data_IF_515031721656
#
_entry.id   IF_515031721656
#
_cell.length_a   1.000
_cell.length_b   1.000
_cell.length_c   1.000
_cell.angle_alpha   90.00
_cell.angle_beta   90.00
_cell.angle_gamma   90.00
#
_symmetry.space_group_name_H-M   'P 1'
#
loop_
_entity.id
_entity.type
_entity.pdbx_description
1 polymer ?
#
# COMPACT_ATOMS: atom_id res chain seq x y z
N UNK A 1 -28.28 -25.17 -7.25
CA UNK A 1 -27.23 -25.50 -8.19
C UNK A 1 -26.26 -24.22 -8.80
N UNK A 2 -25.54 -24.11 -7.88
CA UNK A 2 -24.42 -23.22 -7.63
C UNK A 2 -22.45 -24.06 -8.13
N UNK A 3 -22.73 -23.87 -9.66
CA UNK A 3 -21.72 -25.08 -10.40
C UNK A 3 -20.63 -24.10 -10.19
N UNK A 4 -20.18 -22.93 -8.88
CA UNK A 4 -19.09 -22.44 -9.42
C UNK A 4 -18.38 -22.96 -8.33
N UNK A 5 -16.58 -23.42 -8.98
CA UNK A 5 -15.66 -23.90 -8.21
C UNK A 5 -14.91 -22.29 -7.74
N UNK A 6 -15.14 -22.43 -6.71
CA UNK A 6 -14.42 -20.99 -5.62
C UNK A 6 -12.78 -21.80 -4.70
N UNK A 7 -11.95 -20.68 -5.53
CA UNK A 7 -10.42 -20.78 -4.79
C UNK A 7 -10.35 -19.82 -4.26
N UNK A 8 -9.83 -20.05 -2.64
CA UNK A 8 -9.24 -18.76 -2.41
C UNK A 8 -8.12 -18.96 -1.79
N UNK A 9 -7.22 -17.60 -1.47
CA UNK A 9 -5.72 -17.61 -1.24
C UNK A 9 -5.75 -16.37 -0.14
N UNK A 10 -4.91 -16.85 0.79
CA UNK A 10 -4.76 -15.77 1.84
C UNK A 10 -3.85 -16.29 2.65
N UNK A 11 -3.22 -15.28 3.60
CA UNK A 11 -3.04 -15.90 5.17
C UNK A 11 -3.63 -14.90 6.15
N UNK A 12 -3.75 -16.06 7.34
CA UNK A 12 -4.56 -15.31 7.85
C UNK A 12 -3.35 -15.10 9.31
N UNK A 13 -2.58 -14.70 9.07
CA UNK A 13 -1.15 -13.79 10.03
C UNK A 13 -1.11 -12.89 9.62
N UNK A 14 -2.06 -12.26 8.36
CA UNK A 14 -1.90 -11.02 8.12
C UNK A 14 -2.86 -10.06 8.57
N UNK A 15 -3.17 -8.58 7.28
CA UNK A 15 -4.31 -8.13 8.29
C UNK A 15 -6.01 -9.20 7.83
N UNK A 16 -6.41 -9.05 9.18
CA UNK A 16 -8.05 -8.47 9.16
C UNK A 16 -8.73 -8.11 8.06
N UNK A 17 -10.09 -8.18 7.99
CA UNK A 17 -10.90 -7.30 7.32
C UNK A 17 -11.23 -6.17 7.77
N UNK A 18 -11.16 -4.99 7.35
CA UNK A 18 -11.57 -3.56 7.53
C UNK A 18 -12.95 -3.50 7.73
N UNK A 19 -13.51 -3.55 9.03
CA UNK A 19 -14.84 -2.86 9.46
C UNK A 19 -15.10 -1.67 10.02
N UNK A 20 -15.17 -0.92 8.87
CA UNK A 20 -15.53 0.50 9.24
C UNK A 20 -16.32 1.06 10.78
N UNK A 21 -15.34 1.47 10.94
CA UNK A 21 -16.22 1.71 13.06
C UNK A 21 -16.55 0.56 13.57
N UNK A 22 -16.07 -0.57 13.28
CA UNK A 22 -16.27 -1.83 13.44
C UNK A 22 -15.72 -1.89 15.16
N UNK A 23 -15.57 -2.99 16.33
CA UNK A 23 -14.89 -3.87 17.10
C UNK A 23 -13.66 -4.82 16.64
N UNK A 24 -12.99 -5.26 17.46
CA UNK A 24 -12.13 -6.35 17.20
C UNK A 24 -13.36 -7.59 16.99
N UNK A 25 -14.25 -7.67 17.69
CA UNK A 25 -14.91 -8.76 17.23
C UNK A 25 -15.57 -9.10 15.86
N UNK A 26 -15.99 -7.65 15.85
CA UNK A 26 -16.69 -7.71 13.65
C UNK A 26 -15.48 -7.63 13.32
N UNK A 27 -14.35 -7.67 13.02
CA UNK A 27 -13.16 -7.99 12.28
C UNK A 27 -13.08 -9.19 12.35
N UNK A 28 -13.34 -10.05 12.98
CA UNK A 28 -13.50 -11.82 13.42
C UNK A 28 -14.39 -11.93 12.81
N UNK A 29 -15.74 -11.58 13.54
CA UNK A 29 -17.02 -12.34 12.69
C UNK A 29 -17.14 -11.82 11.19
N UNK A 30 -16.55 -10.54 10.20
CA UNK A 30 -16.28 -10.27 8.98
C UNK A 30 -15.34 -11.37 8.17
N UNK A 31 -14.38 -12.68 8.84
CA UNK A 31 -13.40 -13.38 8.45
C UNK A 31 -14.46 -14.73 7.76
N UNK A 32 -14.06 -14.67 6.91
CA UNK A 32 -14.31 -16.31 6.26
C UNK A 32 -14.33 -17.11 6.92
N UNK A 33 -13.55 -17.12 8.27
CA UNK A 33 -13.36 -18.56 9.09
C UNK A 33 -14.35 -18.64 9.83
N UNK A 34 -15.10 -17.36 10.44
CA UNK A 34 -16.42 -17.10 11.15
C UNK A 34 -17.79 -17.69 10.31
N UNK A 35 -17.43 -17.67 9.04
CA UNK A 35 -18.58 -18.14 8.24
C UNK A 35 -19.02 -19.73 8.12
N UNK A 36 -20.56 -19.70 7.88
CA UNK A 36 -20.94 -21.08 8.09
C UNK A 36 -20.71 -21.86 6.85
N UNK A 37 -19.85 -21.49 5.87
CA UNK A 37 -19.08 -22.01 4.66
C UNK A 37 -17.48 -22.46 5.05
N UNK A 38 -16.76 -21.89 6.31
CA UNK A 38 -15.83 -22.23 6.25
C UNK A 38 -15.45 -24.02 6.60
N UNK A 39 -16.81 -24.60 6.99
CA UNK A 39 -16.37 -26.36 7.50
C UNK A 39 -16.76 -26.72 6.01
N UNK A 40 -17.40 -26.00 4.76
CA UNK A 40 -17.23 -27.07 3.48
C UNK A 40 -15.97 -26.92 2.72
N UNK A 41 -14.99 -25.98 3.40
CA UNK A 41 -13.88 -25.33 2.44
C UNK A 41 -12.74 -26.48 2.61
N UNK A 42 -11.89 -26.69 1.98
CA UNK A 42 -10.78 -27.53 1.42
C UNK A 42 -9.65 -26.40 1.61
N UNK A 43 -8.45 -27.23 2.98
CA UNK A 43 -7.75 -26.29 3.35
C UNK A 43 -6.73 -26.89 2.72
N UNK A 44 -5.53 -26.29 1.67
CA UNK A 44 -4.00 -26.63 0.95
C UNK A 44 -3.53 -25.83 2.13
N UNK A 45 -2.33 -26.06 2.38
CA UNK A 45 -0.95 -25.33 3.21
C UNK A 45 0.10 -25.01 1.62
N UNK A 46 0.70 -23.82 1.68
CA UNK A 46 2.18 -24.24 1.01
C UNK A 46 3.14 -23.83 2.03
N UNK A 47 4.20 -24.51 2.01
CA UNK A 47 4.73 -24.98 2.94
C UNK A 47 6.34 -24.12 2.26
N UNK A 48 7.03 -23.70 1.26
CA UNK A 48 7.83 -22.95 0.91
C UNK A 48 7.77 -21.68 0.34
N UNK A 49 8.54 -20.73 1.40
CA UNK A 49 8.89 -19.32 1.16
C UNK A 49 9.42 -19.36 -0.45
N UNK A 50 9.04 -19.28 -1.36
CA UNK A 50 9.66 -19.15 -2.50
C UNK A 50 10.50 -17.34 -2.58
N UNK A 51 10.16 -16.31 -1.85
CA UNK A 51 10.23 -14.92 -1.48
C UNK A 51 12.17 -14.98 -1.35
N UNK A 52 12.22 -15.87 0.16
CA UNK A 52 13.43 -16.64 0.62
C UNK A 52 13.98 -17.02 -0.58
N UNK A 53 13.48 -18.70 -0.91
CA UNK A 53 14.34 -19.48 -1.57
C UNK A 53 14.86 -18.78 -3.19
N UNK A 54 14.49 -18.01 -3.78
CA UNK A 54 14.70 -17.39 -4.77
C UNK A 54 15.78 -16.81 -4.84
N UNK A 55 16.23 -15.70 -3.16
CA UNK A 55 17.41 -15.29 -3.39
C UNK A 55 18.37 -16.12 -3.15
N UNK A 56 18.15 -17.51 -2.20
CA UNK A 56 19.22 -18.24 -2.09
C UNK A 56 20.38 -18.15 -1.05
N UNK A 57 19.92 -17.14 -0.02
CA UNK A 57 20.98 -16.90 1.09
C UNK A 57 20.38 -17.20 2.36
N UNK A 58 21.25 -17.38 3.31
CA UNK A 58 20.82 -18.00 4.60
C UNK A 58 20.08 -17.00 5.46
N UNK A 59 20.47 -15.40 4.88
CA UNK A 59 20.05 -14.50 5.74
C UNK A 59 18.81 -14.57 5.61
N UNK A 60 18.26 -14.26 4.15
CA UNK A 60 16.79 -14.41 3.33
C UNK A 60 15.84 -15.67 4.11
N UNK A 61 16.41 -17.05 4.38
CA UNK A 61 15.83 -18.11 5.09
C UNK A 61 15.37 -17.88 6.42
N UNK A 62 16.81 -17.04 7.34
CA UNK A 62 16.40 -16.42 8.50
C UNK A 62 15.42 -15.27 8.63
N UNK A 63 15.41 -14.52 8.02
CA UNK A 63 14.52 -13.43 7.69
C UNK A 63 12.85 -13.86 7.81
N UNK A 64 12.92 -14.87 7.06
CA UNK A 64 11.29 -15.50 6.71
C UNK A 64 11.14 -16.49 8.13
N UNK A 65 12.10 -17.01 8.65
CA UNK A 65 11.83 -17.69 9.91
C UNK A 65 11.69 -16.91 11.19
N UNK A 66 12.21 -15.89 10.65
CA UNK A 66 11.76 -14.83 12.14
C UNK A 66 10.14 -14.11 11.68
N UNK A 67 9.90 -13.51 9.76
CA UNK A 67 8.87 -13.42 10.28
C UNK A 67 7.54 -14.37 10.27
N UNK A 68 8.09 -15.79 10.39
CA UNK A 68 6.54 -16.26 10.46
C UNK A 68 6.75 -16.93 11.73
N UNK A 69 7.41 -16.77 12.81
CA UNK A 69 7.68 -17.09 14.56
C UNK A 69 6.63 -15.79 14.65
N UNK A 70 6.98 -14.62 14.21
CA UNK A 70 6.27 -12.91 14.44
C UNK A 70 4.23 -13.40 13.89
N UNK A 71 4.37 -13.74 12.87
CA UNK A 71 2.96 -13.82 12.37
C UNK A 71 2.28 -14.95 13.23
N UNK A 72 3.23 -16.10 13.71
CA UNK A 72 2.51 -16.98 14.37
C UNK A 72 2.51 -16.61 16.09
N UNK A 73 2.64 -15.57 16.45
CA UNK A 73 2.71 -14.64 18.28
C UNK A 73 3.80 -15.33 18.93
N UNK A 74 4.62 -16.07 17.96
CA UNK A 74 5.82 -16.54 18.73
C UNK A 74 7.11 -15.61 18.99
N UNK A 75 7.05 -14.55 18.97
CA UNK A 75 7.68 -13.76 19.51
C UNK A 75 7.90 -13.17 20.95
N UNK A 76 8.80 -12.94 21.64
CA UNK A 76 8.87 -11.97 22.81
C UNK A 76 8.19 -11.22 22.98
N UNK A 77 7.21 -10.92 23.60
CA UNK A 77 6.45 -9.42 24.15
C UNK A 77 7.27 -9.12 25.41
N UNK A 78 7.27 -7.68 25.41
CA UNK A 78 7.93 -6.17 25.96
C UNK A 78 6.70 -5.90 27.10
N UNK A 79 5.85 -5.45 26.25
CA UNK A 79 4.89 -4.80 27.20
C UNK A 79 3.09 -5.05 26.36
N UNK A 80 2.40 -4.66 27.21
CA UNK A 80 1.48 -4.42 26.59
C UNK A 80 1.20 -3.75 25.14
N UNK A 81 0.73 -4.78 24.04
CA UNK A 81 0.60 -4.63 22.63
C UNK A 81 2.23 -4.40 22.15
N UNK A 82 3.24 -4.49 22.92
CA UNK A 82 4.83 -4.31 22.48
C UNK A 82 5.08 -5.55 22.23
N UNK A 83 5.79 -5.75 20.90
CA UNK A 83 6.81 -7.09 20.68
C UNK A 83 8.33 -6.68 20.21
N UNK A 84 9.49 -7.60 21.47
CA UNK A 84 10.73 -7.38 20.77
C UNK A 84 11.24 -7.43 19.28
N UNK A 85 11.12 -7.06 18.39
CA UNK A 85 11.38 -7.25 17.09
C UNK A 85 12.61 -7.97 16.82
N UNK A 86 12.37 -9.19 16.19
CA UNK A 86 13.89 -10.31 16.01
C UNK A 86 14.72 -9.83 15.01
N UNK A 87 14.20 -8.73 14.51
CA UNK A 87 15.14 -7.78 13.22
C UNK A 87 14.87 -6.61 12.85
N UNK A 88 15.99 -6.27 11.93
CA UNK A 88 15.35 -4.55 11.79
C UNK A 88 16.69 -3.51 12.70
N UNK A 89 16.40 -2.14 12.89
CA UNK A 89 16.94 -1.20 13.82
C UNK A 89 15.91 -0.49 13.88
N UNK A 90 15.62 -0.28 15.63
CA UNK A 90 14.59 0.52 15.81
C UNK A 90 14.95 1.97 16.30
N UNK A 91 14.27 2.90 15.77
CA UNK A 91 14.52 4.52 15.94
C UNK A 91 13.56 5.16 16.16
N UNK A 92 13.92 6.02 17.59
CA UNK A 92 12.79 6.95 17.71
C UNK A 92 12.61 8.19 16.78
N UNK A 93 13.31 8.22 15.72
CA UNK A 93 14.02 9.41 14.83
C UNK A 93 13.11 9.34 13.28
N UNK A 94 11.66 9.44 13.19
CA UNK A 94 11.42 9.42 11.66
C UNK A 94 11.68 9.70 11.06
N UNK A 95 11.98 10.96 10.91
CA UNK A 95 12.78 12.50 10.25
C UNK A 95 14.21 11.43 9.52
N UNK A 96 15.08 10.97 10.43
CA UNK A 96 15.82 10.80 9.82
C UNK A 96 15.88 9.10 9.66
N UNK A 97 14.99 8.30 9.55
CA UNK A 97 14.51 7.01 9.29
C UNK A 97 14.38 7.57 7.72
N UNK A 98 13.55 8.06 7.04
CA UNK A 98 12.96 9.06 5.86
C UNK A 98 14.25 9.48 5.06
N UNK A 99 15.60 10.08 5.47
CA UNK A 99 16.13 11.14 4.92
C UNK A 99 17.16 10.10 4.37
N UNK A 100 17.28 8.86 5.35
CA UNK A 100 18.24 7.37 5.09
C UNK A 100 17.71 6.63 4.26
N UNK A 101 16.51 6.65 4.42
CA UNK A 101 16.05 5.36 3.54
C UNK A 101 15.95 6.08 1.84
N UNK A 102 15.69 7.23 1.71
CA UNK A 102 15.67 8.38 0.43
C UNK A 102 16.74 9.59 0.56
N UNK A 103 17.70 8.47 0.99
CA UNK A 103 19.23 9.73 0.81
C UNK A 103 19.51 10.14 -0.50
N UNK A 104 19.82 11.35 -0.83
CA UNK A 104 19.99 12.02 -2.09
C UNK A 104 19.18 11.95 -3.22
N UNK A 105 17.85 12.17 -2.60
CA UNK A 105 16.69 12.00 -3.28
C UNK A 105 16.65 13.04 -4.75
N UNK A 106 17.19 13.96 -4.15
CA UNK A 106 17.83 15.47 -5.46
C UNK A 106 18.46 14.70 -6.23
N UNK A 107 19.04 14.20 -6.12
CA UNK A 107 20.33 13.50 -7.33
C UNK A 107 20.00 12.17 -7.88
N UNK A 108 18.96 11.29 -7.83
CA UNK A 108 18.56 9.91 -7.79
C UNK A 108 16.98 9.97 -8.42
N UNK A 109 16.64 11.36 -8.16
CA UNK A 109 14.38 11.39 -8.69
C UNK A 109 14.22 11.01 -10.06
N UNK A 110 15.47 10.36 -10.61
CA UNK A 110 15.40 9.84 -12.34
C UNK A 110 15.86 8.63 -12.72
N UNK A 111 16.04 7.69 -11.37
CA UNK A 111 16.90 6.43 -11.60
C UNK A 111 15.68 5.59 -11.29
N UNK A 112 14.80 5.01 -12.19
CA UNK A 112 13.73 3.71 -11.81
C UNK A 112 14.82 2.74 -10.69
N UNK A 113 15.63 1.93 -10.98
CA UNK A 113 15.91 1.49 -10.17
C UNK A 113 16.36 1.43 -8.24
N UNK A 114 16.88 2.84 -8.68
CA UNK A 114 16.96 3.45 -7.30
C UNK A 114 16.27 3.39 -6.37
N UNK A 115 14.41 3.45 -7.29
CA UNK A 115 13.33 3.77 -6.46
C UNK A 115 12.52 2.28 -5.47
N UNK A 116 13.24 1.44 -6.90
CA UNK A 116 12.29 0.17 -7.07
C UNK A 116 12.94 -0.86 -5.17
N UNK A 117 13.99 -0.38 -4.62
CA UNK A 117 14.82 -1.23 -4.21
C UNK A 117 13.97 -0.43 -2.36
N UNK A 118 13.34 0.01 -2.52
CA UNK A 118 12.82 1.09 -1.36
C UNK A 118 11.49 1.43 -1.06
N UNK A 119 10.98 1.40 -0.05
CA UNK A 119 9.53 1.94 0.71
C UNK A 119 10.08 2.05 2.13
N UNK A 120 8.94 2.93 2.17
CA UNK A 120 8.45 3.45 3.67
C UNK A 120 7.20 3.21 3.55
N UNK A 121 6.15 2.44 5.09
CA UNK A 121 5.40 1.65 5.56
C UNK A 121 4.49 2.43 6.52
N UNK A 122 3.42 3.35 6.41
CA UNK A 122 3.14 3.61 7.24
C UNK A 122 1.38 2.99 7.64
N UNK A 123 1.29 2.92 9.08
CA UNK A 123 -0.25 2.24 9.12
C UNK A 123 -1.31 2.97 8.86
N UNK A 124 -0.94 4.61 8.60
CA UNK A 124 -2.51 5.24 8.79
C UNK A 124 -1.99 6.14 6.96
N UNK A 125 -2.93 6.57 6.20
CA UNK A 125 -2.44 7.33 5.11
C UNK A 125 -2.55 8.54 5.02
N UNK A 126 -3.09 9.37 6.15
CA UNK A 126 -2.37 10.32 6.51
C UNK A 126 -1.24 10.70 6.74
N UNK A 127 -0.23 9.82 7.16
CA UNK A 127 1.18 9.45 7.74
C UNK A 127 1.77 9.41 5.96
N UNK A 128 1.23 8.32 5.13
CA UNK A 128 2.16 8.05 4.33
C UNK A 128 1.71 9.60 3.30
N UNK A 129 0.53 10.09 2.98
CA UNK A 129 0.70 11.67 2.47
C UNK A 129 1.30 12.67 3.01
N UNK A 130 1.69 12.33 4.65
CA UNK A 130 2.81 14.13 5.13
C UNK A 130 4.35 13.10 4.45
N UNK A 131 4.43 12.24 4.45
CA UNK A 131 5.91 11.84 4.37
C UNK A 131 6.27 11.92 2.86
N UNK A 132 5.14 11.37 1.30
CA UNK A 132 5.15 11.58 0.30
C UNK A 132 5.29 13.07 -0.13
N UNK A 133 4.73 13.94 0.68
CA UNK A 133 4.31 15.73 0.52
C UNK A 133 5.62 15.96 0.55
N UNK A 134 6.34 15.61 2.01
CA UNK A 134 7.42 16.02 2.40
C UNK A 134 8.75 16.01 1.16
N UNK A 135 9.05 14.20 0.83
CA UNK A 135 9.74 13.50 -0.02
C UNK A 135 9.70 14.65 -1.60
N UNK A 136 8.15 15.15 -2.21
CA UNK A 136 7.87 15.81 -3.08
C UNK A 136 8.92 16.93 -2.86
N UNK A 137 8.74 17.74 -2.06
CA UNK A 137 9.41 19.38 -1.99
C UNK A 137 11.32 18.90 -1.99
N UNK A 138 11.93 17.87 -1.99
CA UNK A 138 12.95 18.16 -2.44
C UNK A 138 13.64 17.48 -3.68
N UNK A 139 12.69 16.71 -4.37
CA UNK A 139 12.56 16.42 -5.78
C UNK A 139 13.16 17.87 -6.65
N UNK A 140 13.56 18.06 -7.72
CA UNK A 140 13.99 19.27 -8.04
C UNK A 140 12.71 19.54 -9.15
N UNK A 141 12.88 20.64 -9.83
CA UNK A 141 12.16 21.28 -10.82
C UNK A 141 10.85 21.90 -10.40
N UNK A 142 9.78 22.41 -11.07
CA UNK A 142 8.83 22.80 -11.15
C UNK A 142 7.62 22.09 -10.24
N UNK A 143 6.86 22.09 -9.48
CA UNK A 143 5.88 21.19 -9.15
C UNK A 143 4.71 22.07 -9.33
N UNK A 144 3.81 21.38 -10.13
CA UNK A 144 2.50 21.37 -10.93
C UNK A 144 1.45 20.52 -10.26
N UNK A 145 0.45 21.51 -9.82
CA UNK A 145 -0.93 20.99 -9.13
C UNK A 145 -1.98 20.92 -9.57
N UNK A 146 -2.75 20.23 -10.06
CA UNK A 146 -4.25 19.82 -10.11
C UNK A 146 -5.08 19.74 -9.10
N UNK A 147 -6.44 20.08 -9.55
CA UNK A 147 -7.65 20.33 -8.35
C UNK A 147 -8.32 19.36 -9.47
N UNK A 148 -9.55 18.45 -8.30
CA UNK A 148 -10.32 17.84 -8.78
C UNK A 148 -11.64 19.10 -8.89
N UNK A 149 -12.65 18.90 -9.39
CA UNK A 149 -13.62 19.13 -9.87
C UNK A 149 -14.77 18.44 -9.45
N UNK A 150 -15.11 18.36 -8.01
CA UNK A 150 -16.23 18.13 -7.55
C UNK A 150 -18.05 18.04 -7.36
N UNK A 151 -18.77 17.85 -7.80
CA UNK A 151 -20.05 17.80 -7.93
C UNK A 151 -21.21 17.28 -7.09
N UNK A 152 -22.07 17.49 -6.68
CA UNK A 152 -23.18 16.85 -6.46
C UNK A 152 -24.51 17.09 -7.25
N UNK A 153 -25.25 15.57 -7.08
CA UNK A 153 -26.46 15.94 -7.82
C UNK A 153 -27.20 17.11 -7.28
N UNK A 154 -27.95 17.80 -8.56
CA UNK A 154 -28.81 18.99 -8.62
C UNK A 154 -29.74 19.29 -7.54
N UNK A 155 -29.95 18.24 -6.74
CA UNK A 155 -31.13 18.01 -5.87
C UNK A 155 -30.75 18.13 -4.63
N UNK A 156 -29.56 17.97 -4.56
CA UNK A 156 -28.76 18.45 -2.77
C UNK A 156 -27.87 19.71 -3.04
N UNK A 157 -27.63 20.11 -3.81
CA UNK A 157 -26.46 21.03 -4.26
C UNK A 157 -26.21 22.16 -3.18
N UNK A 158 -28.15 22.53 -2.83
CA UNK A 158 -27.51 23.37 -1.59
C UNK A 158 -27.14 23.20 -0.17
N UNK A 159 -27.23 21.99 0.20
CA UNK A 159 -26.70 21.72 1.64
C UNK A 159 -25.09 21.32 1.42
N UNK A 160 -24.77 21.31 -0.03
CA UNK A 160 -22.91 20.98 0.10
C UNK A 160 -22.28 21.87 -0.12
N UNK A 161 -21.52 22.96 0.59
CA UNK A 161 -20.82 23.93 -0.27
C UNK A 161 -19.32 23.13 -0.85
N UNK A 162 -18.79 23.83 -1.87
CA UNK A 162 -17.34 23.20 -2.28
C UNK A 162 -16.21 23.52 -1.65
N UNK A 163 -16.10 23.93 -0.81
CA UNK A 163 -15.37 23.84 0.54
C UNK A 163 -15.44 22.40 1.41
N UNK A 164 -16.41 22.39 1.32
CA UNK A 164 -16.51 21.19 2.06
C UNK A 164 -15.83 19.40 1.12
N UNK A 165 -16.77 19.79 -0.37
CA UNK A 165 -16.35 18.95 -0.84
C UNK A 165 -14.88 18.79 -0.94
N UNK A 166 -14.42 19.71 -1.32
CA UNK A 166 -12.84 20.05 -1.26
C UNK A 166 -11.91 19.54 -0.44
N UNK A 167 -12.90 19.04 1.13
CA UNK A 167 -11.75 18.27 2.01
C UNK A 167 -12.14 16.90 2.38
N UNK A 168 -13.09 16.22 0.92
CA UNK A 168 -12.99 14.63 1.04
C UNK A 168 -12.06 14.66 0.77
N UNK A 169 -11.90 12.86 0.97
CA UNK A 169 -10.83 12.05 0.50
C UNK A 169 -11.12 10.92 0.90
N UNK A 170 -11.69 10.46 0.30
CA UNK A 170 -12.40 9.24 -0.30
C UNK A 170 -11.62 7.73 -0.46
N UNK A 171 -11.59 6.93 0.55
CA UNK A 171 -10.93 5.82 -0.23
C UNK A 171 -10.78 5.35 -1.56
N UNK A 172 -9.66 4.97 -2.18
CA UNK A 172 -9.84 4.85 -3.65
C UNK A 172 -10.18 6.19 -4.70
N UNK A 173 -10.11 6.80 -4.09
CA UNK A 173 -9.92 8.43 -5.46
C UNK A 173 -8.73 9.30 -4.50
N UNK A 174 -8.38 10.24 -6.05
CA UNK A 174 -7.24 11.03 -6.03
C UNK A 174 -8.01 12.19 -5.00
N UNK A 175 -6.85 12.94 -4.25
CA UNK A 175 -7.13 14.12 -3.50
C UNK A 175 -7.63 15.04 -4.25
N UNK A 176 -8.56 16.06 -3.40
CA UNK A 176 -8.63 17.53 -4.61
C UNK A 176 -7.26 17.87 -4.58
N UNK A 177 -6.33 18.06 -3.82
CA UNK A 177 -5.13 18.89 -4.55
C UNK A 177 -3.98 17.84 -4.84
N UNK A 178 -3.91 17.57 -6.17
CA UNK A 178 -2.46 16.36 -6.60
C UNK A 178 -1.52 17.34 -6.95
N UNK A 179 -0.44 17.30 -6.40
CA UNK A 179 0.82 17.94 -6.28
C UNK A 179 1.43 16.67 -7.14
N UNK A 180 2.45 17.58 -7.78
CA UNK A 180 3.33 16.40 -8.69
C UNK A 180 4.71 17.58 -9.37
N UNK A 181 5.83 16.38 -9.71
CA UNK A 181 7.09 16.95 -10.32
C UNK A 181 7.59 16.19 -11.14
N UNK A 182 8.12 16.36 -12.52
CA UNK A 182 8.98 15.92 -13.11
C UNK A 182 9.87 14.90 -12.27
N UNK A 183 9.50 13.23 -12.74
CA UNK A 183 10.26 11.98 -12.03
C UNK A 183 10.12 11.89 -10.65
N UNK A 184 8.58 12.31 -9.84
CA UNK A 184 8.29 11.86 -8.65
C UNK A 184 7.58 10.74 -8.92
N UNK A 185 7.48 9.16 -8.32
CA UNK A 185 6.80 8.46 -8.80
C UNK A 185 5.30 8.21 -8.51
N UNK A 186 4.30 7.93 -9.24
CA UNK A 186 2.94 7.82 -9.22
C UNK A 186 2.52 6.75 -9.19
N UNK A 187 1.40 6.86 -8.26
CA UNK A 187 0.69 5.33 -7.91
C UNK A 187 -0.66 5.34 -9.01
N UNK A 188 -0.91 4.28 -9.97
CA UNK A 188 -2.59 4.79 -10.47
C UNK A 188 -3.49 3.80 -9.47
N UNK A 189 -4.33 4.35 -8.87
CA UNK A 189 -5.12 3.77 -7.84
C UNK A 189 -6.53 3.27 -8.68
N UNK A 190 -7.06 3.75 -10.10
CA UNK A 190 -8.00 3.07 -10.34
C UNK A 190 -7.51 3.40 -12.34
N UNK A 191 -7.78 2.47 -12.47
CA UNK A 191 -7.61 2.24 -13.93
C UNK A 191 -9.01 1.00 -14.31
N UNK A 192 -9.33 1.89 -15.79
CA UNK A 192 -10.25 1.41 -16.18
C UNK A 192 -9.95 0.73 -17.78
N UNK A 193 -8.61 0.64 -17.75
CA UNK A 193 -8.31 0.10 -18.87
C UNK A 193 -7.60 -1.45 -19.22
N UNK A 194 -8.88 -2.10 -19.42
CA UNK A 194 -8.57 -3.78 -19.68
C UNK A 194 -7.46 -4.57 -20.37
N UNK A 195 -6.12 -3.44 -20.65
CA UNK A 195 -4.67 -3.97 -20.70
C UNK A 195 -3.67 -2.65 -20.47
N UNK A 196 -2.63 -3.79 -19.63
CA UNK A 196 -1.11 -2.68 -19.36
C UNK A 196 -0.74 -2.09 -20.42
N UNK A 197 -0.90 -2.45 -21.87
CA UNK A 197 -0.31 -1.40 -23.03
C UNK A 197 -1.18 -0.41 -23.09
N UNK A 198 -2.66 -0.39 -22.70
CA UNK A 198 -3.33 0.83 -22.66
C UNK A 198 -2.88 1.98 -21.60
N UNK A 199 -2.57 1.32 -20.62
CA UNK A 199 -2.79 2.43 -19.03
C UNK A 199 -1.09 3.46 -19.24
N UNK A 200 -1.97 5.00 -20.07
CA UNK A 200 -0.79 5.64 -19.82
C UNK A 200 -1.27 7.10 -19.62
N UNK A 201 -0.90 7.62 -18.80
CA UNK A 201 -0.96 9.35 -18.45
C UNK A 201 -0.26 10.34 -19.33
N UNK A 202 -1.76 11.11 -19.89
CA UNK A 202 -1.14 12.07 -20.70
C UNK A 202 -0.54 13.65 -20.23
N UNK A 203 0.80 13.62 -20.79
CA UNK A 203 1.86 14.58 -20.05
C UNK A 203 1.44 15.59 -21.46
N UNK A 204 1.98 16.79 -21.14
CA UNK A 204 1.85 18.15 -22.08
C UNK A 204 2.97 17.61 -23.29
N UNK A 205 4.19 16.83 -23.38
CA UNK A 205 5.30 16.34 -23.92
C UNK A 205 5.14 15.00 -24.60
N UNK A 206 4.13 14.15 -24.52
CA UNK A 206 3.65 12.85 -24.70
C UNK A 206 3.47 11.95 -23.74
N UNK A 207 3.09 10.58 -23.84
CA UNK A 207 2.85 9.23 -22.93
C UNK A 207 4.06 9.11 -21.91
N UNK A 208 3.43 8.62 -20.76
CA UNK A 208 4.21 8.56 -19.73
C UNK A 208 4.61 7.04 -19.43
N UNK A 209 6.01 6.77 -19.63
CA UNK A 209 6.69 5.82 -19.19
C UNK A 209 5.99 4.72 -17.93
N UNK A 210 4.95 3.60 -18.10
CA UNK A 210 4.34 2.57 -17.67
C UNK A 210 5.62 2.00 -17.14
N UNK A 211 5.74 1.68 -15.12
CA UNK A 211 6.26 0.88 -14.78
C UNK A 211 5.38 -0.42 -14.42
N UNK A 212 5.33 -0.89 -15.53
CA UNK A 212 4.61 -2.21 -15.54
C UNK A 212 5.36 -3.22 -14.67
N UNK A 213 5.72 -4.09 -13.33
CA UNK A 213 6.32 -5.18 -13.17
C UNK A 213 6.36 -6.34 -13.54
N UNK A 214 6.55 -7.05 -14.66
CA UNK A 214 5.68 -8.20 -15.08
C UNK A 214 5.95 -9.15 -13.98
N UNK A 215 7.02 -9.14 -13.40
CA UNK A 215 7.47 -10.39 -12.08
C UNK A 215 6.25 -10.56 -11.14
N UNK A 216 5.23 -9.02 -10.81
CA UNK A 216 4.51 -9.08 -10.41
C UNK A 216 3.39 -9.07 -11.32
N UNK A 217 3.29 -10.07 -11.98
CA UNK A 217 1.94 -10.78 -12.62
C UNK A 217 1.93 -11.93 -13.25
N UNK A 218 2.97 -12.46 -12.93
CA UNK A 218 3.75 -14.67 -12.84
C UNK A 218 3.39 -15.19 -11.33
#
# INVERSE_FOLDING_TARGET
MGGVTLVLAGDFRQTLPIVPRGTKANELEASIKDSHLWGHIMTLNLKTNMRAHLFGDSNSEIFARNLLRLGDGKVKQIEENQILLPFGKITNAPLELVLRIFRNLENNYRKKDWFSERAILAPKNDKVSSINSSLLTTIPGDEQTFRSIDTVEEDIAVDYHVEFLNSLNPPGMPPHLLRLKIGAPLYVACSRVGSHDNLHVLAKDGNTVNLVYPEALL
#
